data_IF_913145719689
#
_entry.id   IF_913145719689
#
_cell.length_a   1.000
_cell.length_b   1.000
_cell.length_c   1.000
_cell.angle_alpha   90.00
_cell.angle_beta   90.00
_cell.angle_gamma   90.00
#
_symmetry.space_group_name_H-M   'P 1'
#
loop_
_entity.id
_entity.type
_entity.pdbx_description
1 polymer ?
#
# COMPACT_ATOMS: atom_id res chain seq x y z
N UNK A 1 1.74 1.20 34.36
CA UNK A 1 1.51 1.05 33.46
C UNK A 1 2.52 0.86 32.27
N UNK A 2 2.63 -0.32 31.56
CA UNK A 2 4.10 -0.59 30.71
C UNK A 2 2.96 0.17 29.52
N UNK A 3 4.00 1.43 29.17
CA UNK A 3 3.91 1.75 27.73
C UNK A 3 4.71 0.94 26.79
N UNK A 4 3.88 0.75 26.04
CA UNK A 4 3.84 -0.21 24.78
C UNK A 4 4.31 0.51 23.71
N UNK A 5 5.25 0.35 22.77
CA UNK A 5 5.45 0.81 21.76
C UNK A 5 4.40 1.15 20.76
N UNK A 6 3.40 0.37 20.79
CA UNK A 6 1.78 0.63 20.08
C UNK A 6 1.17 1.93 20.77
N UNK A 7 1.53 1.97 22.11
CA UNK A 7 0.74 3.03 22.79
C UNK A 7 1.90 4.68 22.63
N UNK A 8 3.33 4.31 22.90
CA UNK A 8 3.70 5.50 22.10
C UNK A 8 4.38 6.18 21.13
N UNK A 9 4.29 5.05 20.35
CA UNK A 9 4.44 5.81 18.30
C UNK A 9 3.25 5.62 17.39
N UNK A 10 3.30 3.94 17.86
CA UNK A 10 1.99 3.66 16.33
C UNK A 10 0.87 4.85 16.84
N UNK A 11 -0.09 4.89 17.80
CA UNK A 11 -1.15 5.64 18.11
C UNK A 11 -0.79 7.01 17.47
N UNK A 12 -0.03 7.84 18.31
CA UNK A 12 0.61 9.00 17.72
C UNK A 12 0.48 8.92 16.43
N UNK A 13 1.10 8.14 15.44
CA UNK A 13 1.63 8.09 14.14
C UNK A 13 -0.06 8.52 13.02
N UNK A 14 -0.64 7.31 13.71
CA UNK A 14 -1.98 7.17 13.06
C UNK A 14 -2.57 8.08 12.99
N UNK A 15 -2.86 8.59 14.56
CA UNK A 15 -3.47 10.22 15.13
C UNK A 15 -3.61 11.16 13.84
N UNK A 16 -1.88 11.67 13.90
CA UNK A 16 -1.23 12.39 12.73
C UNK A 16 -1.50 12.11 11.44
N UNK A 17 -1.33 10.84 10.83
CA UNK A 17 -1.93 10.55 9.60
C UNK A 17 -3.89 11.01 9.27
N UNK A 18 -4.50 10.61 10.08
CA UNK A 18 -5.87 11.50 10.05
C UNK A 18 -6.22 12.40 10.10
N UNK A 19 -5.30 13.13 11.20
CA UNK A 19 -5.16 15.04 10.87
C UNK A 19 -4.65 15.69 9.72
N UNK A 20 -3.66 14.76 8.53
CA UNK A 20 -3.61 15.20 7.09
C UNK A 20 -4.48 14.66 6.54
N UNK A 21 -5.46 14.26 7.03
CA UNK A 21 -6.59 13.67 5.92
C UNK A 21 -6.64 11.95 5.64
N UNK A 22 -5.89 11.22 6.24
CA UNK A 22 -5.84 9.93 5.96
C UNK A 22 -7.39 9.25 6.81
N UNK A 23 -8.42 8.56 5.86
CA UNK A 23 -9.17 7.56 7.26
C UNK A 23 -8.85 6.57 7.39
N UNK A 24 -8.75 6.37 8.68
CA UNK A 24 -8.95 5.03 9.33
C UNK A 24 -9.28 3.54 8.98
N UNK A 25 -8.65 3.05 8.28
CA UNK A 25 -9.40 1.59 7.68
C UNK A 25 -9.63 0.83 8.85
N UNK A 26 -10.63 -0.36 9.22
CA UNK A 26 -10.40 -1.23 9.87
C UNK A 26 -10.27 -2.73 9.01
N UNK A 27 -9.63 -3.44 9.45
CA UNK A 27 -9.47 -5.14 8.33
C UNK A 27 -10.84 -5.66 9.40
N UNK A 28 -11.80 -5.64 9.99
CA UNK A 28 -12.66 -5.87 10.37
C UNK A 28 -14.06 -5.84 9.92
N UNK A 29 -14.42 -7.22 9.12
CA UNK A 29 -15.19 -7.09 7.87
C UNK A 29 -14.89 -6.26 6.82
N UNK A 30 -13.81 -6.06 6.35
CA UNK A 30 -13.52 -5.32 5.09
C UNK A 30 -13.16 -6.56 4.20
N UNK A 31 -13.08 -6.33 3.14
CA UNK A 31 -12.67 -7.26 1.99
C UNK A 31 -11.58 -6.98 1.10
N UNK A 32 -10.51 -7.34 1.03
CA UNK A 32 -9.43 -7.06 0.25
C UNK A 32 -8.72 -8.35 -0.56
N UNK A 33 -7.96 -8.39 -1.52
CA UNK A 33 -7.11 -9.11 -2.53
C UNK A 33 -5.83 -9.56 -1.67
N UNK A 34 -6.04 -10.43 -1.35
CA UNK A 34 -5.27 -11.21 -0.28
C UNK A 34 -3.87 -11.86 -0.76
N UNK A 35 -3.59 -11.88 -2.82
CA UNK A 35 -2.26 -11.75 -3.06
C UNK A 35 -1.65 -10.68 -3.43
N UNK A 36 -2.40 -9.56 -3.69
CA UNK A 36 -1.79 -8.51 -3.94
C UNK A 36 -2.42 -7.42 -2.94
N UNK A 37 -2.97 -7.63 -1.90
CA UNK A 37 -3.32 -6.62 -0.81
C UNK A 37 -4.09 -5.09 -1.36
N UNK A 38 -4.29 -5.24 -2.50
CA UNK A 38 -5.24 -4.19 -3.30
C UNK A 38 -6.83 -4.21 -2.33
N UNK A 39 -7.47 -3.43 -2.12
CA UNK A 39 -8.60 -3.06 -1.86
C UNK A 39 -9.80 -2.85 -2.94
N UNK A 40 -10.43 -4.03 -3.60
CA UNK A 40 -10.92 -3.98 -4.94
C UNK A 40 -11.95 -2.62 -5.02
N UNK A 41 -12.78 -2.32 -3.64
CA UNK A 41 -14.14 -1.55 -3.51
C UNK A 41 -13.62 0.14 -3.89
N UNK A 42 -12.70 0.23 -3.20
CA UNK A 42 -11.83 2.03 -2.80
C UNK A 42 -11.22 1.77 -4.06
N UNK A 43 -10.08 0.88 -5.04
CA UNK A 43 -9.67 0.98 -6.05
C UNK A 43 -10.88 1.36 -7.04
N UNK A 44 -11.72 0.79 -7.31
CA UNK A 44 -12.97 0.98 -8.39
C UNK A 44 -13.58 2.01 -8.15
N UNK A 45 -13.58 2.26 -7.07
CA UNK A 45 -14.95 3.94 -6.50
C UNK A 45 -13.91 5.05 -6.61
N UNK A 46 -12.14 5.08 -6.60
CA UNK A 46 -11.49 5.94 -6.81
C UNK A 46 -11.12 5.85 -8.47
N UNK A 47 -10.89 4.99 -9.12
CA UNK A 47 -10.67 4.63 -10.49
C UNK A 47 -11.79 5.30 -11.17
N UNK A 48 -13.22 4.88 -11.12
CA UNK A 48 -14.11 5.74 -12.07
C UNK A 48 -14.55 7.24 -11.30
N UNK A 49 -13.91 7.97 -10.31
CA UNK A 49 -14.07 9.15 -10.07
C UNK A 49 -12.84 9.74 -10.66
N UNK A 50 -11.52 9.18 -10.83
CA UNK A 50 -10.32 9.38 -11.68
C UNK A 50 -10.40 9.78 -13.12
N UNK A 51 -11.07 8.74 -13.61
CA UNK A 51 -11.45 8.25 -15.44
C UNK A 51 -13.17 8.43 -15.50
N UNK A 52 -13.87 9.58 -15.81
CA UNK A 52 -14.71 9.62 -15.76
C UNK A 52 -15.74 8.87 -16.55
N UNK A 53 -15.13 8.78 -18.00
CA UNK A 53 -15.37 8.03 -19.41
C UNK A 53 -15.44 6.30 -18.94
N UNK A 54 -14.52 5.59 -18.03
CA UNK A 54 -14.38 4.36 -17.96
C UNK A 54 -16.09 4.29 -17.20
N UNK A 55 -16.12 2.60 -17.88
CA UNK A 55 -17.13 2.01 -17.80
C UNK A 55 -16.83 0.97 -16.25
N UNK A 56 -17.59 0.23 -15.59
CA UNK A 56 -17.52 -0.36 -14.40
C UNK A 56 -16.53 -1.99 -15.11
N UNK A 57 -16.78 -2.52 -16.23
CA UNK A 57 -15.70 -3.22 -16.88
C UNK A 57 -14.51 -2.85 -17.18
N UNK A 58 -14.22 -1.80 -17.76
CA UNK A 58 -13.10 -1.05 -17.93
C UNK A 58 -12.20 -1.04 -16.74
N UNK A 59 -12.68 -0.55 -15.48
CA UNK A 59 -12.55 -0.44 -13.88
C UNK A 59 -11.79 -2.02 -13.81
N UNK A 60 -12.59 -2.82 -13.87
CA UNK A 60 -12.54 -4.10 -13.19
C UNK A 60 -11.22 -4.74 -14.38
N UNK A 61 -11.54 -4.80 -15.99
CA UNK A 61 -10.20 -4.81 -15.92
C UNK A 61 -9.06 -4.39 -16.09
N UNK A 62 -8.87 -2.43 -15.54
CA UNK A 62 -7.83 -2.25 -15.31
C UNK A 62 -6.89 -2.52 -13.67
N UNK A 63 -8.10 -3.08 -12.80
CA UNK A 63 -7.98 -3.63 -11.24
C UNK A 63 -6.67 -4.92 -11.99
N UNK A 64 -7.18 -6.22 -12.93
CA UNK A 64 -6.45 -7.24 -13.17
C UNK A 64 -5.54 -7.09 -13.89
N UNK A 65 -5.13 -5.82 -15.03
CA UNK A 65 -3.95 -5.08 -15.16
C UNK A 65 -3.18 -5.00 -14.54
N UNK A 66 -3.48 -4.40 -13.52
CA UNK A 66 -2.95 -3.59 -12.33
C UNK A 66 -2.08 -4.78 -11.58
N UNK A 67 -3.24 -5.92 -10.75
CA UNK A 67 -2.64 -6.98 -10.28
C UNK A 67 -1.35 -8.18 -11.20
N UNK A 68 -1.96 -8.08 -12.47
CA UNK A 68 -0.97 -8.90 -13.42
C UNK A 68 0.82 -8.03 -13.55
N UNK A 69 0.58 -6.72 -13.34
CA UNK A 69 2.05 -6.04 -13.18
C UNK A 69 2.34 -6.16 -12.57
N UNK A 70 1.96 -6.21 -11.26
CA UNK A 70 2.72 -6.77 -10.07
C UNK A 70 3.70 -8.10 -9.89
N UNK A 71 3.01 -8.75 -10.64
CA UNK A 71 3.49 -10.47 -11.33
C UNK A 71 5.19 -10.14 -11.70
N UNK A 72 5.45 -9.11 -12.65
CA UNK A 72 6.37 -8.63 -13.81
C UNK A 72 7.71 -9.00 -12.95
N UNK A 73 8.75 -9.57 -13.64
CA UNK A 73 10.44 -9.52 -13.36
C UNK A 73 11.07 -8.76 -13.30
N UNK A 74 10.00 -7.12 -13.11
CA UNK A 74 10.86 -5.85 -13.74
C UNK A 74 10.62 -5.02 -12.37
N UNK A 75 11.04 -5.60 -11.60
CA UNK A 75 11.43 -4.29 -10.32
C UNK A 75 10.28 -3.56 -9.76
N UNK A 76 8.87 -3.60 -10.55
CA UNK A 76 7.53 -2.94 -10.18
C UNK A 76 7.60 -2.09 -11.10
N UNK A 77 8.80 -1.60 -11.90
CA UNK A 77 8.73 -0.74 -13.18
C UNK A 77 7.28 -0.57 -14.37
N UNK A 78 6.83 -1.29 -14.60
CA UNK A 78 5.78 -1.48 -15.02
C UNK A 78 4.46 -1.06 -14.51
N UNK A 79 4.17 -1.45 -13.27
CA UNK A 79 3.54 -0.79 -12.21
C UNK A 79 3.53 0.25 -11.79
N UNK A 80 5.15 0.99 -11.55
CA UNK A 80 5.27 2.52 -11.71
C UNK A 80 5.25 3.51 -12.49
N UNK A 81 5.43 2.68 -13.67
CA UNK A 81 4.92 3.50 -14.80
C UNK A 81 3.33 3.70 -15.19
N UNK A 82 2.66 2.86 -14.63
CA UNK A 82 0.71 2.81 -14.59
C UNK A 82 0.65 4.01 -13.83
N UNK A 83 1.16 3.80 -12.28
CA UNK A 83 0.71 5.14 -11.65
C UNK A 83 1.29 6.11 -11.61
N UNK A 84 2.28 6.49 -12.70
CA UNK A 84 3.19 7.69 -12.66
C UNK A 84 2.24 7.96 -14.28
N UNK A 85 1.20 7.36 -14.94
CA UNK A 85 0.37 8.00 -15.67
C UNK A 85 -0.05 9.39 -15.62
N UNK A 86 -0.22 9.98 -16.67
CA UNK A 86 -0.25 11.54 -16.37
C UNK A 86 -1.70 11.69 -17.80
N UNK A 87 -1.64 10.83 -18.47
CA UNK A 87 -2.61 10.94 -19.42
C UNK A 87 -3.23 9.73 -19.98
N UNK A 88 -4.27 9.84 -20.80
CA UNK A 88 -4.98 8.13 -20.79
C UNK A 88 -5.70 8.10 -19.10
N UNK A 89 -5.62 6.70 -18.97
CA UNK A 89 -6.03 6.16 -18.03
C UNK A 89 -5.05 6.23 -16.46
N UNK A 90 -5.51 6.98 -15.46
CA UNK A 90 -4.83 7.58 -14.77
C UNK A 90 -5.14 6.57 -13.07
N UNK A 91 -4.05 6.34 -12.60
CA UNK A 91 -4.66 5.46 -11.14
C UNK A 91 -4.69 6.74 -9.99
N UNK A 92 -3.63 7.42 -10.11
CA UNK A 92 -3.50 8.59 -9.22
C UNK A 92 -4.02 9.59 -10.22
N UNK A 93 -4.49 10.93 -9.57
CA UNK A 93 -4.30 11.93 -9.81
C UNK A 93 -3.59 12.87 -9.14
N UNK A 94 -2.69 13.47 -9.97
CA UNK A 94 -1.82 14.15 -9.67
C UNK A 94 -1.81 15.31 -9.70
N UNK A 95 -2.90 15.88 -10.59
CA UNK A 95 -3.60 17.14 -10.92
C UNK A 95 -4.53 17.88 -10.04
N UNK A 96 -5.51 17.04 -9.46
CA UNK A 96 -6.40 17.16 -8.23
C UNK A 96 -6.44 16.28 -7.42
N UNK A 97 -5.45 16.48 -6.15
CA UNK A 97 -4.98 15.01 -4.82
C UNK A 97 -6.45 14.98 -4.42
N UNK A 98 -7.03 16.28 -4.40
CA UNK A 98 -8.53 15.37 -3.51
C UNK A 98 -8.99 14.56 -4.35
N UNK A 99 -9.05 14.55 -5.59
CA UNK A 99 -10.16 13.04 -6.15
C UNK A 99 -9.12 11.70 -5.65
N UNK A 100 -8.42 11.57 -5.11
CA UNK A 100 -7.36 10.43 -4.95
C UNK A 100 -8.13 10.08 -3.31
N UNK A 101 -8.49 8.80 -2.54
CA UNK A 101 -8.73 8.58 -1.26
C UNK A 101 -7.72 7.87 -0.88
N UNK A 102 -7.36 8.52 0.22
CA UNK A 102 -6.29 7.79 1.27
C UNK A 102 -6.54 7.37 2.65
N UNK A 103 -6.00 6.38 2.94
CA UNK A 103 -6.42 5.29 3.67
C UNK A 103 -5.09 4.93 4.52
N UNK A 104 -5.20 4.63 6.28
CA UNK A 104 -4.03 4.16 7.08
C UNK A 104 -5.14 2.97 7.25
N UNK A 105 -4.21 1.89 7.30
CA UNK A 105 -4.63 0.35 7.95
C UNK A 105 -3.46 0.19 8.91
N UNK A 106 -3.66 -0.55 9.81
CA UNK A 106 -2.91 -1.40 10.80
C UNK A 106 -3.09 -2.49 10.55
N UNK A 107 -1.77 -3.35 10.61
CA UNK A 107 -1.76 -5.02 10.92
C UNK A 107 -2.03 -5.30 9.71
N UNK A 108 -2.02 -5.46 8.16
CA UNK A 108 -2.48 -5.49 6.73
C UNK A 108 -1.29 -6.68 6.86
N UNK A 109 -1.48 -7.70 6.83
CA UNK A 109 -0.62 -9.03 6.44
C UNK A 109 -0.26 -9.27 5.20
N UNK A 110 0.72 -9.37 4.80
CA UNK A 110 1.47 -9.78 3.17
C UNK A 110 1.63 -11.52 3.65
N UNK A 111 1.08 -11.87 3.15
CA UNK A 111 1.12 -14.15 2.85
C UNK A 111 1.39 -14.03 1.57
N UNK A 112 2.57 -14.75 1.41
CA UNK A 112 2.78 -15.84 0.75
C UNK A 112 3.14 -17.16 0.97
N UNK A 113 2.25 -18.15 0.53
CA UNK A 113 2.16 -19.85 0.47
C UNK A 113 2.50 -19.79 2.52
N UNK A 114 3.74 -19.58 3.03
CA UNK A 114 3.54 -20.44 4.30
C UNK A 114 4.55 -19.33 4.80
N UNK A 115 5.07 -17.89 4.03
CA UNK A 115 5.57 -16.87 4.43
C UNK A 115 4.84 -15.97 4.24
N UNK A 116 4.51 -14.94 5.89
CA UNK A 116 3.71 -13.93 5.92
C UNK A 116 4.99 -13.07 6.98
N UNK A 117 5.00 -11.78 6.53
CA UNK A 117 5.05 -10.57 7.30
C UNK A 117 3.82 -9.81 7.18
N UNK A 118 4.13 -8.51 8.60
CA UNK A 118 3.26 -7.86 8.96
C UNK A 118 3.51 -6.26 9.44
N UNK A 119 3.28 -5.12 8.32
CA UNK A 119 4.10 -3.58 8.64
C UNK A 119 3.08 -3.18 9.91
N UNK A 120 3.37 -2.29 10.71
CA UNK A 120 2.77 -1.64 11.62
C UNK A 120 1.62 -1.15 10.97
N UNK A 121 2.06 0.01 9.90
CA UNK A 121 1.07 0.92 9.40
C UNK A 121 1.33 0.81 8.00
N UNK A 122 0.37 0.63 7.37
CA UNK A 122 0.09 0.42 6.00
C UNK A 122 -0.26 1.88 5.28
N UNK A 123 -0.22 2.93 4.35
CA UNK A 123 -1.07 3.69 3.89
C UNK A 123 -1.48 3.35 2.50
N UNK A 124 -2.53 3.21 2.47
CA UNK A 124 -3.52 3.30 1.09
C UNK A 124 -3.36 4.44 0.53
N UNK A 125 -3.10 4.61 -0.90
CA UNK A 125 -3.94 5.65 -1.84
C UNK A 125 -4.46 4.78 -3.26
N UNK A 126 -6.12 5.31 -2.90
CA UNK A 126 -6.82 4.58 -4.16
C UNK A 126 -7.24 3.22 -4.03
N UNK A 127 -7.19 2.90 -2.67
CA UNK A 127 -7.38 1.35 -2.89
C UNK A 127 -6.18 0.42 -2.36
N UNK A 128 -5.08 1.19 -2.98
CA UNK A 128 -3.71 0.23 -3.77
C UNK A 128 -2.33 0.48 -2.37
N UNK A 129 -1.72 -0.46 -1.72
CA UNK A 129 -1.39 -0.72 -0.44
C UNK A 129 0.43 0.36 -0.64
N UNK A 130 0.56 1.34 -1.02
CA UNK A 130 1.83 1.75 -1.70
C UNK A 130 3.31 2.29 -0.53
N UNK A 131 2.58 2.19 0.70
CA UNK A 131 3.54 2.84 1.50
C UNK A 131 3.61 2.29 2.64
N UNK A 132 4.95 1.60 3.57
CA UNK A 132 4.96 0.82 4.79
C UNK A 132 5.35 2.00 5.51
N UNK A 133 4.80 1.84 7.09
CA UNK A 133 5.47 2.71 8.19
C UNK A 133 5.71 1.98 8.84
N UNK A 134 7.39 1.52 9.37
CA UNK A 134 7.68 0.38 10.61
C UNK A 134 7.82 1.60 11.57
N UNK A 135 7.22 1.48 12.86
CA UNK A 135 6.94 2.28 14.11
C UNK A 135 8.20 1.54 15.15
N UNK A 136 9.13 2.09 15.32
CA UNK A 136 10.76 1.89 16.59
C UNK A 136 10.69 3.54 17.70
N UNK A 137 10.79 2.23 18.64
CA UNK A 137 11.49 3.41 19.75
C UNK A 137 12.51 4.44 19.37
N UNK A 138 12.35 5.37 19.76
CA UNK A 138 13.67 6.54 19.70
C UNK A 138 15.12 5.62 20.65
N UNK A 139 15.85 5.53 19.78
CA UNK A 139 17.41 5.05 20.47
C UNK A 139 17.66 3.64 19.75
N UNK A 140 17.17 3.42 18.85
CA UNK A 140 17.26 1.84 18.44
C UNK A 140 17.80 2.02 16.63
N UNK A 141 19.02 2.51 16.44
CA UNK A 141 19.23 2.62 15.68
C UNK A 141 19.52 1.37 14.65
N UNK A 142 20.38 0.22 15.50
CA UNK A 142 21.07 -0.94 14.91
C UNK A 142 19.28 -1.61 14.26
N UNK A 143 18.39 -1.68 15.35
CA UNK A 143 16.89 -1.95 14.85
C UNK A 143 16.43 -1.70 14.06
N UNK A 144 16.65 -0.30 12.74
CA UNK A 144 16.08 0.18 12.01
C UNK A 144 16.94 -0.22 10.97
N UNK A 145 18.11 -0.65 11.29
CA UNK A 145 19.04 -0.79 9.97
C UNK A 145 18.64 -2.22 9.45
N UNK A 146 19.12 -3.00 10.47
CA UNK A 146 18.45 -4.92 10.61
C UNK A 146 17.12 -4.76 9.85
N UNK A 147 15.85 -3.88 10.22
CA UNK A 147 14.51 -4.33 9.25
C UNK A 147 14.68 -3.79 8.19
N UNK A 148 15.29 -2.63 7.71
CA UNK A 148 15.54 -2.41 6.15
C UNK A 148 16.36 -3.56 5.64
N UNK A 149 17.21 -4.49 6.21
CA UNK A 149 17.85 -5.12 5.55
C UNK A 149 16.98 -6.37 5.60
N UNK A 150 16.17 -6.72 6.62
CA UNK A 150 14.96 -7.74 6.31
C UNK A 150 13.57 -7.69 5.69
N UNK A 151 13.43 -6.21 5.62
CA UNK A 151 12.76 -5.99 4.53
C UNK A 151 13.07 -6.20 2.98
N UNK A 152 14.48 -5.41 2.95
CA UNK A 152 15.01 -5.81 1.53
C UNK A 152 15.75 -7.25 1.26
N UNK A 153 16.25 -8.27 1.88
CA UNK A 153 15.91 -9.27 1.94
C UNK A 153 14.70 -10.15 1.54
N UNK A 154 13.84 -9.89 2.18
CA UNK A 154 12.07 -10.50 1.77
C UNK A 154 11.97 -10.36 0.38
N UNK A 155 12.05 -8.64 0.32
CA UNK A 155 11.81 -8.56 -0.86
C UNK A 155 12.28 -8.65 -2.33
N UNK A 156 13.85 -9.35 -1.78
CA UNK A 156 14.28 -9.84 -2.97
C UNK A 156 14.19 -11.72 -3.16
N UNK A 157 13.15 -11.93 -2.57
CA UNK A 157 12.27 -13.14 -2.73
C UNK A 157 11.68 -13.50 -3.99
N UNK A 158 11.31 -13.64 -4.79
CA UNK A 158 10.53 -13.91 -5.66
C UNK A 158 9.13 -14.45 -5.44
N UNK A 159 8.79 -14.96 -4.16
CA UNK A 159 7.39 -15.14 -3.41
C UNK A 159 6.65 -13.70 -3.02
N UNK A 160 7.93 -12.46 -2.24
CA UNK A 160 7.49 -11.52 -2.14
C UNK A 160 7.80 -10.27 -3.00
N UNK A 161 7.57 -10.82 -4.60
CA UNK A 161 7.72 -9.70 -5.91
C UNK A 161 6.70 -8.83 -5.91
N UNK A 162 5.49 -9.07 -5.84
CA UNK A 162 4.17 -8.67 -5.96
C UNK A 162 3.87 -7.09 -4.73
N UNK A 163 3.84 -7.55 -3.45
CA UNK A 163 4.36 -6.70 -2.78
C UNK A 163 5.75 -5.21 -3.24
N UNK A 164 6.60 -6.03 -3.37
CA UNK A 164 7.56 -5.40 -3.48
C UNK A 164 7.41 -4.40 -4.38
N UNK A 165 6.83 -4.73 -5.71
CA UNK A 165 6.56 -4.06 -6.79
C UNK A 165 5.22 -2.98 -6.76
N UNK A 166 4.57 -3.18 -5.25
CA UNK A 166 3.34 -2.31 -4.91
C UNK A 166 4.27 -0.87 -4.42
N UNK A 167 5.09 -1.15 -3.02
CA UNK A 167 5.52 -0.19 -2.68
C UNK A 167 6.91 0.11 -2.88
N UNK A 168 6.53 1.98 -2.37
CA UNK A 168 7.82 2.35 -3.29
C UNK A 168 9.25 2.36 -1.92
N UNK A 169 9.96 2.36 -2.71
CA UNK A 169 11.66 2.32 -2.13
C UNK A 169 12.20 3.39 -2.67
N UNK A 170 12.77 4.42 -1.60
CA UNK A 170 13.94 5.53 -1.83
C UNK A 170 15.00 4.31 -1.99
N UNK A 171 15.67 4.63 -3.46
CA UNK A 171 17.04 4.20 -4.00
C UNK A 171 18.23 4.96 -3.20
#
# INVERSE_FOLDING_TARGET
>A
MSFTEDSRVKIPTILHLMRLGYEYLSLKGTHWDKDTNIFPELFSSAVSRINPDMTSDDVARLLEEVKLSLDNEDLGRAFFNKLKARSGTKLIDFENFSNNSFHVVTELTYKNGDDEFRPDIILLINGMPLVFIEVKKPNNRDGIIAERERINKRFQNPKFKRFANCVFRRS
#
